data_IF_908678212555
#
_entry.id   IF_908678212555
#
_cell.length_a   1.000
_cell.length_b   1.000
_cell.length_c   1.000
_cell.angle_alpha   90.00
_cell.angle_beta   90.00
_cell.angle_gamma   90.00
#
_symmetry.space_group_name_H-M   'P 1'
#
loop_
_entity.id
_entity.type
_entity.pdbx_description
1 polymer ?
#
# COMPACT_ATOMS: atom_id res chain seq x y z
N UNK A 1 -31.87 18.46 5.93
CA UNK A 1 -30.85 19.12 5.74
C UNK A 1 -29.14 18.43 6.08
N UNK A 2 -28.13 17.96 5.45
CA UNK A 2 -26.93 18.11 6.07
C UNK A 2 -26.45 18.60 7.36
N UNK A 3 -25.81 18.05 8.02
CA UNK A 3 -24.91 18.44 8.80
C UNK A 3 -24.16 19.22 8.59
N UNK A 4 -23.22 18.77 7.66
CA UNK A 4 -21.69 19.23 6.78
C UNK A 4 -22.14 19.36 5.37
N UNK A 5 -22.23 20.77 4.91
CA UNK A 5 -22.72 20.91 3.86
C UNK A 5 -21.19 20.79 2.82
N UNK A 6 -19.80 20.95 2.85
CA UNK A 6 -18.77 20.91 1.92
C UNK A 6 -17.72 20.37 2.98
N UNK A 7 -17.22 18.98 2.68
CA UNK A 7 -16.25 17.93 2.98
C UNK A 7 -15.00 17.99 2.34
N UNK A 8 -13.74 18.23 3.01
CA UNK A 8 -12.50 18.06 2.38
C UNK A 8 -11.90 16.88 2.57
N UNK A 9 -11.68 15.38 1.90
CA UNK A 9 -10.82 14.77 2.32
C UNK A 9 -9.45 15.07 1.56
N UNK A 10 -8.67 14.84 2.24
CA UNK A 10 -7.16 15.24 2.71
C UNK A 10 -6.26 14.00 2.67
N UNK A 11 -5.29 13.66 1.11
CA UNK A 11 -4.35 13.19 1.39
C UNK A 11 -2.98 13.85 1.42
N UNK A 12 -2.21 14.19 2.57
CA UNK A 12 -1.52 15.29 2.98
C UNK A 12 -0.02 15.06 2.80
N UNK A 13 0.16 13.66 1.65
CA UNK A 13 1.60 13.47 1.60
C UNK A 13 1.93 13.80 0.18
N UNK A 14 2.85 14.53 0.38
CA UNK A 14 3.77 15.65 -0.87
C UNK A 14 5.24 15.86 -0.43
N UNK A 15 6.18 15.49 -1.65
CA UNK A 15 7.24 16.39 -1.29
C UNK A 15 8.50 15.80 -2.02
N UNK A 16 9.11 16.83 -2.78
CA UNK A 16 9.60 17.59 -3.59
C UNK A 16 10.91 16.37 -4.17
N UNK A 17 11.28 15.60 -3.62
CA UNK A 17 12.71 15.08 -3.33
C UNK A 17 12.39 13.63 -2.81
N UNK A 18 11.85 13.02 -2.83
CA UNK A 18 11.13 11.57 -3.19
C UNK A 18 12.02 10.70 -3.94
N UNK A 19 12.49 9.75 -3.53
CA UNK A 19 13.56 8.62 -4.38
C UNK A 19 12.32 7.51 -4.68
N UNK A 20 11.40 7.50 -3.63
CA UNK A 20 10.53 6.63 -4.63
C UNK A 20 9.30 7.11 -5.35
N UNK A 21 9.05 6.68 -6.17
CA UNK A 21 7.70 6.71 -7.49
C UNK A 21 6.28 6.52 -6.44
N UNK A 22 5.85 7.84 -5.51
CA UNK A 22 4.94 8.29 -5.52
C UNK A 22 3.94 8.92 -6.00
N UNK A 23 2.63 8.29 -6.01
CA UNK A 23 1.85 8.91 -7.02
C UNK A 23 1.66 8.20 -7.99
N UNK A 24 2.05 7.13 -7.91
CA UNK A 24 1.30 5.91 -9.04
C UNK A 24 0.37 5.33 -8.58
N UNK A 25 -0.63 5.01 -7.70
CA UNK A 25 -1.83 4.65 -7.15
C UNK A 25 -2.70 5.45 -6.19
N UNK A 26 -4.40 5.82 -6.36
CA UNK A 26 -4.98 6.45 -5.55
C UNK A 26 -5.18 6.42 -4.30
N UNK A 27 -5.56 7.56 -3.23
CA UNK A 27 -5.02 6.98 -1.98
C UNK A 27 -6.35 6.56 -1.54
N UNK A 28 -6.49 4.82 -1.71
CA UNK A 28 -7.14 4.47 -1.81
C UNK A 28 -8.31 3.93 -0.45
N UNK A 29 -7.64 4.29 0.50
CA UNK A 29 -8.60 4.14 1.63
C UNK A 29 -9.05 5.26 2.31
N UNK A 30 -8.41 6.80 1.59
CA UNK A 30 -9.13 7.97 1.60
C UNK A 30 -10.57 8.24 0.61
N UNK A 31 -10.31 7.75 -0.63
CA UNK A 31 -11.69 7.35 -1.42
C UNK A 31 -12.28 6.35 -1.18
N UNK A 32 -12.51 5.18 -0.11
CA UNK A 32 -13.34 4.66 0.60
C UNK A 32 -14.38 5.66 1.31
N UNK A 33 -13.34 6.03 2.38
CA UNK A 33 -14.11 6.94 3.09
C UNK A 33 -14.96 8.09 2.59
N UNK A 34 -14.19 8.96 1.63
CA UNK A 34 -15.20 9.72 0.69
C UNK A 34 -16.28 8.96 0.40
N UNK A 35 -16.72 8.00 -0.25
CA UNK A 35 -17.37 7.06 -0.90
C UNK A 35 -18.71 6.99 -0.27
N UNK A 36 -18.29 6.60 1.48
CA UNK A 36 -19.11 6.37 1.83
C UNK A 36 -19.42 7.23 2.82
N UNK A 37 -19.33 8.78 3.21
CA UNK A 37 -20.05 9.81 3.53
C UNK A 37 -20.72 10.77 2.05
N UNK A 38 -20.50 10.52 1.14
CA UNK A 38 -20.83 11.16 -0.15
C UNK A 38 -22.35 11.43 -0.38
N UNK A 39 -23.33 10.73 0.51
CA UNK A 39 -24.70 10.76 0.05
C UNK A 39 -24.93 11.56 1.04
N UNK A 40 -24.62 11.31 2.61
CA UNK A 40 -24.71 12.23 3.59
C UNK A 40 -24.18 13.61 4.12
N UNK A 41 -23.58 13.95 3.07
CA UNK A 41 -23.07 15.49 2.85
C UNK A 41 -23.77 16.59 2.17
N UNK A 42 -23.62 17.73 1.69
CA UNK A 42 -23.53 18.42 0.40
C UNK A 42 -22.71 17.82 -0.20
N UNK A 43 -21.15 18.46 0.08
CA UNK A 43 -20.52 18.31 -0.85
C UNK A 43 -18.91 17.71 -0.54
N UNK A 44 -18.23 16.60 -1.28
CA UNK A 44 -16.65 16.40 -0.89
C UNK A 44 -15.98 16.63 -2.12
N UNK A 45 -14.99 17.27 -1.17
CA UNK A 45 -14.10 17.47 -2.60
C UNK A 45 -12.78 16.84 -2.32
N UNK A 46 -11.90 15.62 -2.48
CA UNK A 46 -10.91 15.23 -2.70
C UNK A 46 -9.71 16.03 -2.89
N UNK A 47 -8.95 16.11 -2.19
CA UNK A 47 -7.46 16.64 -2.52
C UNK A 47 -6.13 15.63 -2.28
N UNK A 48 -5.51 15.03 -2.94
CA UNK A 48 -4.30 14.71 -2.68
C UNK A 48 -3.08 15.54 -3.50
N UNK A 49 -2.19 16.27 -2.30
CA UNK A 49 -1.37 17.06 -2.01
C UNK A 49 -0.02 16.58 -3.26
N UNK A 50 -0.20 15.48 -3.59
CA UNK A 50 1.04 14.69 -4.41
C UNK A 50 0.80 15.69 -6.13
N UNK A 51 -0.36 15.95 -6.15
CA UNK A 51 -0.97 16.60 -7.71
C UNK A 51 -0.97 17.86 -7.29
N UNK A 52 -2.00 18.73 -6.41
CA UNK A 52 -2.51 19.69 -5.76
C UNK A 52 -1.52 20.82 -5.27
N UNK A 53 -0.47 21.26 -5.82
CA UNK A 53 0.62 22.00 -6.01
C UNK A 53 0.23 23.20 -4.64
N UNK A 54 -0.52 23.97 -5.55
CA UNK A 54 -1.50 25.17 -4.78
C UNK A 54 -1.22 24.92 -3.47
N UNK A 55 -1.87 23.90 -3.07
CA UNK A 55 -2.59 23.27 -1.56
C UNK A 55 -1.00 22.91 -0.94
N UNK A 56 -0.06 22.82 -1.69
CA UNK A 56 1.35 22.12 -0.62
C UNK A 56 1.49 23.28 0.30
N UNK A 57 1.34 24.70 -0.03
CA UNK A 57 1.51 25.76 0.58
C UNK A 57 0.19 25.49 1.94
N UNK A 58 0.49 25.56 3.29
CA UNK A 58 -0.68 25.59 4.12
C UNK A 58 -1.24 26.85 4.11
N UNK A 59 -0.75 28.14 4.06
CA UNK A 59 -1.27 29.31 3.92
C UNK A 59 -2.61 29.08 3.35
N UNK A 60 -2.15 28.79 1.81
CA UNK A 60 -3.18 28.91 0.64
C UNK A 60 -4.29 27.49 0.83
N UNK A 61 -3.98 26.41 1.46
CA UNK A 61 -4.82 25.24 1.80
C UNK A 61 -5.54 26.04 2.88
N UNK A 62 -4.95 26.76 4.21
CA UNK A 62 -5.96 26.95 5.47
C UNK A 62 -6.82 28.40 4.78
N UNK A 63 -6.82 28.89 3.59
CA UNK A 63 -7.70 30.21 3.06
C UNK A 63 -8.76 29.07 2.47
N UNK A 64 -8.56 28.22 1.84
CA UNK A 64 -9.47 27.32 0.88
C UNK A 64 -10.40 26.65 2.12
N UNK A 65 -9.80 25.91 2.94
CA UNK A 65 -10.74 25.67 4.16
C UNK A 65 -11.28 26.55 5.29
N UNK A 66 -11.20 28.10 5.59
CA UNK A 66 -11.55 28.80 6.14
C UNK A 66 -13.00 29.25 5.27
N UNK A 67 -12.87 29.27 3.88
CA UNK A 67 -13.69 30.00 3.24
C UNK A 67 -14.85 29.08 2.61
N UNK A 68 -14.49 27.79 2.63
CA UNK A 68 -15.12 26.68 1.86
C UNK A 68 -16.10 25.38 2.96
N UNK A 69 -14.93 24.54 3.88
CA UNK A 69 -14.70 23.66 4.51
C UNK A 69 -15.79 23.34 5.74
N UNK A 70 -16.65 22.66 5.74
CA UNK A 70 -17.09 22.65 7.34
C UNK A 70 -16.44 21.35 8.12
N UNK A 71 -16.37 20.28 7.35
CA UNK A 71 -15.35 19.22 7.82
C UNK A 71 -14.08 18.99 7.25
N UNK A 72 -12.66 18.93 7.73
CA UNK A 72 -11.83 18.39 7.17
C UNK A 72 -11.31 16.87 7.63
N UNK A 73 -11.66 15.80 6.63
CA UNK A 73 -10.76 14.45 7.17
C UNK A 73 -9.30 14.65 6.57
N UNK A 74 -8.68 14.01 7.60
CA UNK A 74 -7.34 13.82 6.86
C UNK A 74 -6.94 12.11 7.35
N UNK A 75 -6.09 11.94 5.85
CA UNK A 75 -5.75 10.34 6.39
C UNK A 75 -4.42 9.90 6.44
N UNK A 76 -4.00 9.63 7.41
CA UNK A 76 -2.82 9.48 7.90
C UNK A 76 -2.22 7.92 7.86
N UNK A 77 -1.73 7.07 6.60
CA UNK A 77 -1.54 5.89 6.65
C UNK A 77 -0.17 5.78 6.88
N UNK A 78 0.41 6.17 6.56
CA UNK A 78 2.08 5.67 6.53
C UNK A 78 3.07 6.30 7.91
N UNK A 79 3.86 5.33 7.84
CA UNK A 79 5.00 5.90 8.89
C UNK A 79 5.93 6.99 8.28
N UNK A 80 5.72 6.60 6.98
CA UNK A 80 6.93 7.23 6.04
C UNK A 80 6.64 9.12 6.13
N UNK A 81 7.82 9.78 7.06
CA UNK A 81 8.03 10.88 7.34
C UNK A 81 6.29 11.26 8.14
N UNK A 82 5.77 10.48 9.09
CA UNK A 82 4.73 10.57 10.13
C UNK A 82 4.83 12.22 10.67
N UNK A 83 5.77 12.63 11.02
CA UNK A 83 6.28 14.07 11.58
C UNK A 83 6.28 15.02 11.22
N UNK A 84 6.70 15.01 9.59
CA UNK A 84 6.43 15.92 8.42
C UNK A 84 5.20 16.08 8.55
N UNK A 85 4.15 15.34 8.26
CA UNK A 85 2.43 15.42 8.06
C UNK A 85 1.91 16.13 9.61
N UNK A 86 2.45 15.84 10.18
CA UNK A 86 2.31 16.51 11.55
C UNK A 86 2.53 17.67 11.65
N UNK A 87 3.84 18.44 11.31
CA UNK A 87 3.98 19.47 11.16
C UNK A 87 3.00 20.37 10.72
N UNK A 88 2.67 19.59 9.15
CA UNK A 88 1.67 20.84 8.05
C UNK A 88 0.25 20.38 8.64
N UNK A 89 -0.36 19.46 9.01
CA UNK A 89 -1.64 18.99 9.47
C UNK A 89 -1.70 20.62 10.74
N UNK A 90 -0.82 20.69 11.77
CA UNK A 90 -0.90 21.25 12.38
C UNK A 90 -0.78 22.57 12.40
N UNK A 91 -0.81 23.07 10.79
CA UNK A 91 -0.53 24.65 10.74
C UNK A 91 -2.08 24.52 9.93
N UNK A 92 -2.87 23.43 9.91
CA UNK A 92 -4.46 23.78 9.24
C UNK A 92 -4.97 24.73 10.22
N UNK A 93 -6.63 25.12 10.28
CA UNK A 93 -7.25 25.83 10.50
C UNK A 93 -8.15 25.48 12.18
N UNK A 94 -7.66 25.88 13.27
CA UNK A 94 -8.41 25.16 14.51
C UNK A 94 -9.78 25.21 14.55
N UNK A 95 -10.04 26.08 13.55
CA UNK A 95 -12.10 26.74 14.04
C UNK A 95 -12.75 25.62 12.95
N UNK A 96 -12.01 24.73 11.97
CA UNK A 96 -12.82 23.63 11.24
C UNK A 96 -12.80 22.61 12.21
N UNK A 97 -13.78 21.68 12.01
CA UNK A 97 -13.73 20.17 13.01
C UNK A 97 -12.78 19.34 11.82
N UNK A 98 -11.69 19.11 12.81
CA UNK A 98 -10.99 18.13 12.13
C UNK A 98 -10.96 16.71 12.41
N UNK A 99 -10.80 15.40 11.82
CA UNK A 99 -10.99 14.40 11.43
C UNK A 99 -9.89 13.09 10.88
N UNK A 100 -9.22 12.93 11.73
CA UNK A 100 -7.52 12.06 11.50
C UNK A 100 -8.01 10.68 11.31
N UNK A 101 -7.97 9.79 10.06
CA UNK A 101 -7.46 8.58 10.36
C UNK A 101 -6.88 7.62 9.38
N UNK A 102 -6.66 6.63 9.25
CA UNK A 102 -5.62 5.55 9.15
C UNK A 102 -4.77 4.82 9.60
N UNK A 103 -3.95 4.05 9.31
CA UNK A 103 -3.37 3.24 9.85
C UNK A 103 -2.40 3.63 10.67
N UNK A 104 -1.40 4.71 10.55
CA UNK A 104 -0.07 5.16 11.35
C UNK A 104 -1.52 6.27 12.02
N UNK A 105 -2.14 7.05 11.87
CA UNK A 105 -3.07 7.55 12.86
C UNK A 105 -3.50 6.61 13.72
N UNK A 106 -4.20 5.34 13.45
CA UNK A 106 -4.33 4.25 14.53
C UNK A 106 -3.64 4.40 15.64
N UNK A 107 -2.41 3.72 14.99
CA UNK A 107 -0.92 3.71 15.87
C UNK A 107 -0.41 4.33 16.91
N UNK A 108 -0.53 5.96 16.41
CA UNK A 108 0.15 6.99 17.40
C UNK A 108 -1.28 8.17 17.40
N UNK A 109 -2.39 7.60 18.30
CA UNK A 109 -3.33 8.57 18.91
C UNK A 109 -3.19 9.43 20.05
N UNK A 110 -2.18 8.95 20.66
CA UNK A 110 -2.15 10.25 21.40
C UNK A 110 -0.64 10.83 21.32
N UNK A 111 -0.05 10.51 20.03
CA UNK A 111 1.21 11.57 19.96
C UNK A 111 0.30 12.32 18.85
N UNK A 112 -0.63 12.41 18.24
CA UNK A 112 -1.50 13.15 17.36
C UNK A 112 -2.05 13.82 18.14
N UNK A 113 -2.71 13.67 19.02
CA UNK A 113 -3.55 14.65 20.10
C UNK A 113 -2.51 16.00 20.93
N UNK A 114 -1.29 15.30 21.39
CA UNK A 114 -0.16 16.09 22.29
C UNK A 114 0.36 16.87 21.17
N UNK A 115 0.78 16.53 19.51
CA UNK A 115 1.55 17.14 18.57
C UNK A 115 0.47 18.38 17.98
N UNK A 116 -0.97 18.36 17.88
CA UNK A 116 -1.80 18.51 16.91
C UNK A 116 -2.86 19.18 17.84
N UNK A 117 -3.21 20.58 18.22
CA UNK A 117 -4.20 20.53 19.30
C UNK A 117 -5.30 21.21 17.99
N UNK A 118 -5.38 21.01 16.89
CA UNK A 118 -6.65 21.41 15.70
C UNK A 118 -7.02 20.29 15.40
N UNK A 119 -6.48 18.92 15.93
CA UNK A 119 -7.05 17.60 15.48
C UNK A 119 -8.50 17.23 17.01
N UNK A 120 -9.26 17.34 16.80
CA UNK A 120 -10.41 17.17 16.98
C UNK A 120 -11.29 15.68 17.29
N UNK A 121 -10.69 14.57 16.51
CA UNK A 121 -11.31 13.24 16.64
C UNK A 121 -10.33 12.34 15.64
N UNK A 122 -10.20 11.11 16.26
CA UNK A 122 -9.51 10.14 15.37
C UNK A 122 -9.95 9.08 15.15
N UNK A 123 -9.72 8.44 14.13
CA UNK A 123 -10.90 7.29 13.69
C UNK A 123 -9.85 6.25 13.77
N UNK A 124 -10.08 5.31 14.52
CA UNK A 124 -9.07 3.91 15.02
C UNK A 124 -9.60 2.67 14.85
N UNK A 125 -9.01 2.17 13.25
CA UNK A 125 -9.41 1.42 12.46
C UNK A 125 -10.08 1.40 11.45
N UNK A 126 -10.92 0.35 10.85
CA UNK A 126 -11.17 0.73 9.41
C UNK A 126 -12.35 1.99 9.77
N UNK A 127 -12.28 3.18 8.66
CA UNK A 127 -13.25 4.06 8.97
C UNK A 127 -14.93 4.30 8.11
N UNK A 128 -14.82 3.53 7.52
CA UNK A 128 -16.08 3.63 6.52
C UNK A 128 -17.34 3.42 6.76
N UNK A 129 -17.69 2.85 8.01
CA UNK A 129 -19.08 3.06 8.87
C UNK A 129 -19.06 3.89 10.07
N UNK A 130 -17.43 4.10 10.51
CA UNK A 130 -17.38 5.29 11.65
C UNK A 130 -17.58 6.73 11.28
N UNK A 131 -17.19 7.27 9.85
CA UNK A 131 -17.07 8.54 8.79
C UNK A 131 -19.23 8.62 8.97
N UNK A 132 -19.76 7.77 8.32
CA UNK A 132 -21.12 7.59 8.26
C UNK A 132 -21.34 8.07 9.39
N UNK A 133 -21.36 7.70 10.93
CA UNK A 133 -22.14 8.06 12.28
C UNK A 133 -21.65 9.28 12.59
N UNK A 134 -20.11 10.04 11.91
CA UNK A 134 -19.71 11.59 12.49
C UNK A 134 -20.86 12.49 11.69
N UNK A 135 -20.64 12.17 10.48
CA UNK A 135 -21.62 12.90 9.17
C UNK A 135 -23.08 13.31 9.63
N UNK A 136 -23.90 11.76 10.02
CA UNK A 136 -25.11 11.42 10.09
C UNK A 136 -25.57 12.29 11.80
N UNK A 137 -24.38 12.59 12.59
CA UNK A 137 -24.64 13.61 13.62
C UNK A 137 -24.89 12.66 15.34
N UNK A 138 -24.17 11.66 14.99
CA UNK A 138 -24.51 10.30 16.39
C UNK A 138 -23.19 10.94 17.52
N UNK A 139 -23.67 10.85 18.63
CA UNK A 139 -22.98 11.90 19.57
C UNK A 139 -21.57 10.73 19.41
N UNK A 140 -20.50 12.05 20.02
CA UNK A 140 -19.38 11.30 19.97
C UNK A 140 -18.81 10.12 21.09
N UNK A 141 -19.67 10.28 22.13
CA UNK A 141 -19.22 9.26 23.10
C UNK A 141 -20.71 7.64 22.76
N UNK A 142 -20.70 7.95 21.62
CA UNK A 142 -21.40 6.43 21.24
C UNK A 142 -21.08 5.87 20.16
N UNK A 143 -20.02 6.43 19.32
CA UNK A 143 -19.62 6.03 17.86
C UNK A 143 -18.12 5.26 18.44
N UNK A 144 -18.27 4.08 18.56
CA UNK A 144 -17.51 3.14 18.52
C UNK A 144 -16.37 3.28 17.86
N UNK A 145 -15.25 3.36 18.25
CA UNK A 145 -13.35 3.31 17.69
C UNK A 145 -13.07 4.78 17.24
N UNK A 146 -14.01 5.65 17.86
CA UNK A 146 -13.45 7.17 18.14
C UNK A 146 -12.85 7.90 19.42
N UNK A 147 -11.43 8.19 18.65
CA UNK A 147 -11.56 9.21 20.09
C UNK A 147 -11.54 10.48 19.71
N UNK A 148 -11.60 11.38 20.99
CA UNK A 148 -12.08 12.84 20.93
C UNK A 148 -11.46 13.72 21.80
N UNK A 149 -11.18 14.86 21.92
CA UNK A 149 -11.37 15.90 22.84
C UNK A 149 -12.86 15.56 23.58
N UNK A 150 -12.04 15.95 24.64
CA UNK A 150 -13.61 16.28 25.68
C UNK A 150 -12.97 16.58 27.62
N UNK A 151 -13.60 17.51 27.42
CA UNK A 151 -13.30 18.14 29.65
C UNK A 151 -12.08 18.04 29.76
N UNK A 152 -11.09 19.16 28.88
CA UNK A 152 -9.55 19.19 29.00
C UNK A 152 -8.84 18.00 28.90
N UNK A 153 -9.16 16.89 28.36
CA UNK A 153 -8.23 15.81 27.99
C UNK A 153 -8.91 15.01 26.79
N UNK A 154 -8.18 13.56 26.23
CA UNK A 154 -8.70 12.54 25.51
C UNK A 154 -10.19 11.50 25.84
N UNK A 155 -11.01 11.23 25.27
CA UNK A 155 -11.96 10.07 25.23
C UNK A 155 -11.38 8.94 24.26
N UNK A 156 -10.99 7.98 24.92
CA UNK A 156 -11.39 6.81 23.81
C UNK A 156 -12.68 5.88 24.24
N UNK A 157 -13.49 5.36 23.05
CA UNK A 157 -13.92 5.29 22.94
C UNK A 157 -13.94 3.31 22.85
N UNK A 158 -14.79 2.49 22.74
CA UNK A 158 -14.51 1.01 22.61
C UNK A 158 -14.21 0.97 21.03
N UNK A 159 -13.20 -0.77 21.14
CA UNK A 159 -13.13 -0.06 19.45
C UNK A 159 -13.85 -0.37 18.86
N UNK A 160 -14.23 -0.29 17.58
CA UNK A 160 -15.33 -0.39 16.33
C UNK A 160 -15.17 -2.21 16.29
N UNK A 161 -16.07 -2.86 15.41
CA UNK A 161 -16.25 -3.60 15.03
C UNK A 161 -15.33 -4.27 13.84
N UNK A 162 -14.38 -5.12 12.90
CA UNK A 162 -14.42 -4.82 11.48
C UNK A 162 -15.57 -5.09 11.05
N UNK A 163 -15.64 -3.80 9.79
CA UNK A 163 -16.99 -3.57 9.12
C UNK A 163 -17.17 -4.67 8.18
N UNK A 164 -18.29 -5.46 7.88
CA UNK A 164 -19.01 -6.02 6.53
C UNK A 164 -18.49 -5.81 5.25
N UNK A 165 -17.45 -5.91 4.17
CA UNK A 165 -16.73 -5.13 3.37
C UNK A 165 -18.02 -5.50 2.66
N UNK A 166 -19.50 -6.20 2.43
CA UNK A 166 -20.06 -6.31 1.07
C UNK A 166 -21.10 -5.17 1.38
N UNK A 167 -20.85 -4.34 2.96
CA UNK A 167 -22.03 -3.49 2.91
C UNK A 167 -20.88 -1.80 2.60
N UNK A 168 -20.06 -2.00 1.90
CA UNK A 168 -19.24 -0.72 1.98
C UNK A 168 -18.97 -0.15 0.72
N UNK A 169 -19.27 1.21 0.27
CA UNK A 169 -19.14 1.29 -0.80
C UNK A 169 -17.85 1.38 -1.39
N UNK A 170 -17.95 0.99 -2.49
CA UNK A 170 -16.64 1.64 -3.14
C UNK A 170 -15.82 2.58 -3.85
N UNK A 171 -14.88 3.35 -3.78
CA UNK A 171 -14.90 4.62 -4.10
C UNK A 171 -15.32 5.07 -5.37
N UNK A 172 -15.95 5.71 -5.08
CA UNK A 172 -16.13 6.97 -6.29
C UNK A 172 -15.41 8.06 -7.06
N UNK A 173 -15.05 7.30 -8.30
CA UNK A 173 -14.03 8.04 -9.27
C UNK A 173 -14.10 9.42 -9.88
N UNK A 174 -15.37 9.65 -9.49
CA UNK A 174 -15.92 11.22 -10.25
C UNK A 174 -15.25 12.12 -8.83
N UNK A 175 -15.24 12.03 -7.79
CA UNK A 175 -14.64 12.64 -7.09
C UNK A 175 -13.34 12.91 -7.83
N UNK A 176 -12.37 11.98 -7.78
CA UNK A 176 -10.90 12.64 -8.23
C UNK A 176 -10.48 13.52 -9.29
N UNK A 177 -10.08 14.77 -9.35
CA UNK A 177 -9.08 15.36 -9.99
C UNK A 177 -8.26 15.30 -11.32
N UNK A 178 -7.97 14.36 -11.05
CA UNK A 178 -6.12 13.65 -11.61
C UNK A 178 -6.39 12.10 -11.86
N UNK A 179 -5.77 11.56 -12.93
CA UNK A 179 -5.59 10.38 -13.54
C UNK A 179 -3.73 10.12 -12.50
N UNK A 180 -3.99 8.89 -12.20
CA UNK A 180 -2.52 8.34 -11.60
C UNK A 180 -1.68 7.69 -12.82
N UNK A 181 -0.40 7.85 -12.52
CA UNK A 181 0.44 7.45 -13.32
C UNK A 181 1.79 7.43 -12.71
N UNK A 182 2.84 6.22 -13.46
CA UNK A 182 3.82 6.07 -13.23
C UNK A 182 4.53 7.38 -13.41
N UNK A 183 5.00 8.27 -11.98
CA UNK A 183 5.86 9.28 -12.37
C UNK A 183 7.33 9.65 -11.68
N UNK A 184 8.40 9.98 -11.92
CA UNK A 184 9.44 9.98 -10.86
C UNK A 184 9.83 11.66 -11.07
N UNK A 185 10.58 12.58 -10.32
CA UNK A 185 10.76 13.84 -10.05
C UNK A 185 10.42 14.81 -11.17
N UNK A 186 8.48 14.53 -11.02
CA UNK A 186 7.84 15.18 -11.84
C UNK A 186 7.55 14.77 -13.66
N UNK A 187 8.42 14.11 -13.65
CA UNK A 187 8.43 13.19 -15.00
C UNK A 187 7.85 11.95 -15.43
N UNK A 188 6.83 12.32 -16.20
CA UNK A 188 6.05 10.79 -16.43
C UNK A 188 6.57 9.79 -17.36
N UNK A 189 6.75 8.38 -16.71
CA UNK A 189 7.44 7.70 -16.98
C UNK A 189 6.53 6.34 -17.64
N UNK A 190 5.56 6.20 -17.97
CA UNK A 190 4.92 5.30 -18.62
C UNK A 190 3.47 6.14 -19.32
N UNK A 191 2.85 6.07 -20.07
CA UNK A 191 2.02 6.87 -20.73
C UNK A 191 0.66 6.22 -19.94
N UNK A 192 0.53 4.44 -19.96
CA UNK A 192 -0.25 3.92 -18.51
C UNK A 192 -1.04 5.00 -17.65
N UNK A 193 -2.10 4.44 -17.23
CA UNK A 193 -3.05 5.19 -15.97
C UNK A 193 -2.92 3.96 -14.72
N UNK A 194 -3.34 4.66 -13.89
CA UNK A 194 -2.91 3.35 -12.98
C UNK A 194 -4.23 3.36 -11.76
N UNK A 195 -4.75 2.74 -11.48
CA UNK A 195 -6.17 2.82 -10.05
C UNK A 195 -5.94 1.66 -9.12
N UNK A 196 -6.56 1.31 -8.43
CA UNK A 196 -6.92 0.16 -7.40
C UNK A 196 -8.30 -0.15 -7.73
N UNK A 197 -8.32 -1.54 -7.34
CA UNK A 197 -9.71 -2.21 -6.59
C UNK A 197 -9.39 -3.27 -5.94
N UNK A 198 -10.29 -3.24 -5.01
CA UNK A 198 -10.38 -4.05 -3.57
C UNK A 198 -11.93 -5.51 -3.88
N UNK A 199 -11.34 -6.66 -4.19
CA UNK A 199 -12.06 -7.68 -4.07
C UNK A 199 -12.24 -8.24 -3.03
N UNK A 200 -11.40 -8.05 -1.68
CA UNK A 200 -10.61 -9.02 -0.58
C UNK A 200 -10.96 -8.51 0.29
N UNK A 201 -10.54 -8.37 1.57
CA UNK A 201 -10.04 -7.85 2.33
C UNK A 201 -9.45 -9.25 3.76
N UNK A 202 -8.22 -8.95 4.45
CA UNK A 202 -7.48 -10.13 4.93
C UNK A 202 -7.21 -11.23 4.42
N UNK A 203 -6.60 -11.89 5.16
CA UNK A 203 -5.45 -13.27 4.58
C UNK A 203 -5.61 -14.26 5.47
N UNK A 204 -6.18 -15.62 5.21
CA UNK A 204 -6.21 -16.90 6.13
C UNK A 204 -5.36 -17.34 6.65
N UNK A 205 -3.51 -17.17 6.31
CA UNK A 205 -2.73 -17.60 6.85
C UNK A 205 -1.64 -16.53 8.09
N UNK A 206 -0.89 -17.48 8.75
CA UNK A 206 -0.54 -16.35 10.16
C UNK A 206 0.85 -16.29 10.16
N UNK A 207 1.17 -15.90 8.72
CA UNK A 207 2.73 -15.28 8.50
C UNK A 207 2.99 -14.64 9.68
N UNK A 208 4.11 -14.41 11.02
CA UNK A 208 4.55 -13.56 11.83
C UNK A 208 5.36 -12.81 11.62
N UNK A 209 5.28 -12.16 10.19
CA UNK A 209 5.75 -10.81 10.10
C UNK A 209 5.09 -10.22 9.20
N UNK A 210 3.87 -10.69 8.92
CA UNK A 210 3.20 -10.44 8.35
C UNK A 210 1.69 -9.19 9.07
N UNK A 211 1.51 -7.82 8.70
CA UNK A 211 0.31 -6.80 9.38
C UNK A 211 -0.61 -6.78 8.80
N UNK A 212 -0.87 -7.35 7.67
CA UNK A 212 -2.26 -7.10 6.73
C UNK A 212 -3.52 -8.07 7.58
N UNK A 213 -2.92 -8.94 8.06
CA UNK A 213 -4.14 -9.83 9.20
C UNK A 213 -4.48 -9.07 10.42
N UNK A 214 -3.36 -8.26 10.63
CA UNK A 214 -3.78 -7.68 12.60
C UNK A 214 -3.36 -6.19 11.85
N UNK A 215 -4.45 -5.71 12.55
CA UNK A 215 -4.66 -3.95 12.59
C UNK A 215 -3.74 -3.44 13.55
N UNK A 216 -3.60 -2.27 13.82
CA UNK A 216 -2.75 -1.14 14.88
C UNK A 216 -3.79 -1.42 16.14
N UNK A 217 -4.51 -1.79 16.38
CA UNK A 217 -5.67 -2.40 17.31
C UNK A 217 -5.20 -3.96 18.02
N UNK A 218 -5.16 -4.83 17.22
CA UNK A 218 -4.77 -6.03 17.18
C UNK A 218 -5.93 -6.82 16.95
N UNK A 219 -6.91 -6.09 16.17
CA UNK A 219 -8.04 -7.10 15.43
C UNK A 219 -7.65 -7.40 14.32
N UNK A 220 -7.98 -9.07 14.06
CA UNK A 220 -7.27 -9.71 13.17
C UNK A 220 -8.30 -10.14 12.23
N UNK A 221 -8.49 -9.78 10.54
CA UNK A 221 -9.34 -9.46 9.66
C UNK A 221 -9.09 -10.85 9.02
N UNK A 222 -9.80 -11.87 9.22
CA UNK A 222 -10.12 -13.53 8.67
C UNK A 222 -10.24 -12.82 7.05
N UNK A 223 -10.00 -13.65 6.49
CA UNK A 223 -10.53 -13.36 5.12
C UNK A 223 -11.79 -13.07 4.63
N UNK A 224 -12.66 -12.06 3.68
CA UNK A 224 -13.54 -11.92 3.50
C UNK A 224 -13.36 -11.55 1.98
N UNK A 225 -14.76 -11.50 1.10
CA UNK A 225 -14.44 -11.18 -0.03
C UNK A 225 -15.88 -10.15 -0.13
N UNK A 226 -15.95 -9.39 -1.09
CA UNK A 226 -17.24 -8.94 -2.06
C UNK A 226 -17.79 -9.74 -3.00
N UNK A 227 -19.15 -9.80 -3.28
CA UNK A 227 -19.78 -10.06 -4.44
C UNK A 227 -19.15 -9.80 -5.37
N UNK A 228 -18.91 -10.90 -6.42
CA UNK A 228 -18.21 -10.87 -7.67
C UNK A 228 -18.80 -9.90 -9.10
N UNK A 229 -20.44 -9.68 -8.34
CA UNK A 229 -20.85 -9.05 -9.24
C UNK A 229 -20.32 -7.48 -8.88
N UNK A 230 -20.28 -7.09 -7.76
CA UNK A 230 -20.04 -5.62 -7.04
C UNK A 230 -18.74 -5.22 -7.44
N UNK A 231 -17.68 -6.03 -7.42
CA UNK A 231 -15.94 -5.73 -8.19
C UNK A 231 -16.21 -6.18 -9.74
N UNK A 232 -17.21 -6.32 -10.66
CA UNK A 232 -17.42 -5.96 -11.86
C UNK A 232 -17.62 -4.89 -12.13
N UNK A 233 -18.72 -4.34 -11.27
CA UNK A 233 -19.30 -3.05 -11.28
C UNK A 233 -18.81 -2.21 -11.48
N UNK A 234 -17.84 -2.61 -9.66
CA UNK A 234 -16.34 -1.33 -10.02
C UNK A 234 -15.41 -1.16 -10.85
N UNK A 235 -14.90 -2.45 -11.79
CA UNK A 235 -14.65 -2.64 -12.39
C UNK A 235 -15.21 -1.68 -13.95
N UNK A 236 -16.06 -1.53 -14.16
CA UNK A 236 -16.62 -0.88 -15.13
C UNK A 236 -16.77 1.04 -15.18
N UNK A 237 -15.92 0.97 -13.73
CA UNK A 237 -15.89 2.67 -13.75
C UNK A 237 -14.59 2.98 -13.94
N UNK A 238 -13.75 1.91 -13.71
CA UNK A 238 -12.20 2.31 -14.13
C UNK A 238 -12.08 2.81 -15.20
N UNK A 239 -11.25 3.56 -15.86
CA UNK A 239 -10.65 4.44 -16.69
C UNK A 239 -9.24 4.02 -16.93
N UNK A 240 -8.51 3.80 -15.83
CA UNK A 240 -7.08 3.38 -16.05
C UNK A 240 -6.38 1.99 -16.79
N UNK A 241 -5.74 2.41 -17.37
CA UNK A 241 -5.00 1.04 -18.28
C UNK A 241 -4.77 -0.24 -17.45
N UNK A 242 -3.74 0.60 -16.16
CA UNK A 242 -3.56 -0.63 -15.47
C UNK A 242 -4.16 -0.81 -14.28
N UNK A 243 -4.67 -1.89 -13.54
CA UNK A 243 -5.37 -2.03 -11.94
C UNK A 243 -4.64 -3.05 -11.33
N UNK A 244 -3.86 -2.42 -10.20
CA UNK A 244 -3.69 -3.30 -8.68
C UNK A 244 -4.86 -3.96 -8.10
N UNK A 245 -5.24 -4.98 -8.39
CA UNK A 245 -6.17 -5.74 -6.91
C UNK A 245 -5.01 -5.65 -6.08
N UNK A 246 -5.62 -4.15 -4.32
CA UNK A 246 -5.00 -4.22 -3.58
C UNK A 246 -4.94 -5.38 -2.20
N UNK A 247 -5.94 -6.88 -2.53
CA UNK A 247 -6.37 -7.64 -2.07
C UNK A 247 -4.80 -8.23 -1.13
N UNK A 248 -4.84 -8.40 -0.01
CA UNK A 248 -3.43 -9.06 0.57
C UNK A 248 -3.37 -10.51 0.05
N UNK A 249 -3.99 -11.20 -0.67
CA UNK A 249 -3.99 -11.81 -1.04
C UNK A 249 -4.84 -12.70 -2.04
N UNK A 250 -4.93 -12.66 -3.45
CA UNK A 250 -6.26 -12.23 -4.60
C UNK A 250 -6.74 -13.63 -4.83
N UNK A 251 -6.07 -14.59 -4.56
CA UNK A 251 -6.27 -16.14 -5.21
C UNK A 251 -6.53 -16.91 -4.24
N UNK A 252 -6.79 -16.17 -3.19
CA UNK A 252 -7.23 -16.77 -1.93
C UNK A 252 -8.05 -18.24 -1.91
N UNK A 253 -9.24 -17.53 -3.20
CA UNK A 253 -10.30 -18.59 -3.49
C UNK A 253 -10.35 -18.70 -4.70
N UNK A 254 -10.30 -19.81 -4.74
CA UNK A 254 -9.75 -20.14 -6.81
C UNK A 254 -11.56 -20.21 -7.44
N UNK A 255 -12.28 -20.87 -6.32
CA UNK A 255 -13.57 -20.78 -7.17
C UNK A 255 -14.29 -19.66 -7.92
N UNK A 256 -14.11 -18.73 -6.84
CA UNK A 256 -14.54 -17.18 -6.95
C UNK A 256 -13.66 -16.06 -7.64
N UNK A 257 -12.10 -16.42 -7.87
CA UNK A 257 -11.20 -15.88 -8.53
C UNK A 257 -11.36 -16.48 -10.21
N UNK A 258 -12.25 -17.62 -10.36
CA UNK A 258 -12.28 -18.28 -11.25
C UNK A 258 -13.57 -17.55 -11.68
N UNK A 259 -14.45 -17.55 -11.25
CA UNK A 259 -15.81 -16.69 -11.25
C UNK A 259 -15.75 -15.23 -11.97
N UNK A 260 -14.47 -14.46 -10.84
CA UNK A 260 -14.34 -13.07 -11.36
C UNK A 260 -13.79 -13.14 -12.88
N UNK A 261 -12.56 -14.09 -12.72
CA UNK A 261 -12.03 -13.95 -14.33
C UNK A 261 -12.98 -14.17 -15.58
N UNK A 262 -13.62 -15.32 -15.32
CA UNK A 262 -15.21 -15.40 -16.14
C UNK A 262 -15.89 -14.09 -16.93
N UNK A 263 -16.63 -13.67 -15.69
CA UNK A 263 -17.34 -12.30 -15.78
C UNK A 263 -16.75 -11.26 -16.45
N UNK A 264 -15.54 -10.92 -15.97
CA UNK A 264 -13.87 -9.91 -16.69
C UNK A 264 -14.17 -10.07 -17.93
N UNK A 265 -13.88 -11.70 -18.58
CA UNK A 265 -14.07 -11.84 -19.93
C UNK A 265 -15.25 -11.63 -21.00
N UNK A 266 -16.12 -12.22 -20.35
CA UNK A 266 -17.49 -11.79 -20.74
C UNK A 266 -17.83 -10.26 -21.02
N UNK A 267 -17.73 -9.68 -19.81
CA UNK A 267 -17.69 -7.95 -20.00
C UNK A 267 -16.90 -7.31 -20.91
N UNK A 268 -15.89 -8.15 -21.00
CA UNK A 268 -14.73 -7.58 -22.21
C UNK A 268 -13.90 -6.27 -21.54
N UNK A 269 -14.06 -6.62 -20.29
CA UNK A 269 -13.32 -5.53 -19.22
C UNK A 269 -11.50 -5.78 -19.88
N UNK A 270 -11.15 -5.06 -20.54
CA UNK A 270 -9.29 -4.72 -21.24
C UNK A 270 -8.94 -4.06 -20.49
N UNK A 271 -7.71 -4.65 -19.90
CA UNK A 271 -7.10 -3.83 -18.44
C UNK A 271 -5.55 -4.76 -18.66
N UNK A 272 -4.91 -4.17 -18.21
CA UNK A 272 -3.70 -4.99 -17.75
C UNK A 272 -3.77 -4.65 -16.06
N UNK A 273 -4.10 -6.23 -15.61
CA UNK A 273 -3.96 -6.30 -14.01
C UNK A 273 -2.84 -6.69 -13.06
N UNK A 274 -2.62 -6.54 -11.81
CA UNK A 274 -1.75 -6.85 -11.48
C UNK A 274 -2.38 -7.06 -9.64
N UNK A 275 -1.80 -8.40 -9.37
CA UNK A 275 -2.15 -8.75 -7.91
C UNK A 275 -1.39 -9.81 -7.39
N UNK A 276 -1.62 -9.25 -6.07
CA UNK A 276 -0.56 -10.15 -4.81
C UNK A 276 -1.31 -11.41 -4.68
N UNK A 277 -0.21 -12.14 -4.67
CA UNK A 277 -0.80 -13.85 -4.22
C UNK A 277 0.38 -14.54 -3.82
N UNK A 278 0.06 -15.84 -3.05
CA UNK A 278 0.98 -16.44 -2.90
C UNK A 278 1.39 -17.58 -3.98
N UNK A 279 2.47 -18.80 -3.74
CA UNK A 279 2.40 -19.31 -5.10
C UNK A 279 1.48 -20.50 -5.08
N UNK A 280 0.82 -20.62 -4.22
CA UNK A 280 -0.49 -21.75 -4.33
C UNK A 280 -1.23 -21.34 -5.40
N UNK A 281 -1.55 -20.18 -5.73
CA UNK A 281 -1.90 -20.30 -7.23
C UNK A 281 -1.59 -21.32 -8.13
N UNK A 282 0.00 -21.56 -8.26
CA UNK A 282 0.70 -22.97 -9.43
C UNK A 282 -0.27 -24.06 -9.10
N UNK A 283 -1.32 -24.61 -7.93
CA UNK A 283 -1.84 -25.49 -8.33
C UNK A 283 -3.05 -25.52 -8.53
N UNK A 284 -3.69 -24.39 -9.50
CA UNK A 284 -4.78 -24.16 -9.76
C UNK A 284 -4.60 -23.63 -11.38
N UNK A 285 -3.77 -24.58 -12.43
CA UNK A 285 -3.79 -24.40 -13.70
C UNK A 285 -5.31 -23.65 -14.51
N UNK A 286 -6.20 -24.53 -14.25
CA UNK A 286 -7.69 -23.53 -14.87
C UNK A 286 -7.93 -22.33 -14.61
N UNK A 287 -7.06 -21.54 -13.10
CA UNK A 287 -7.57 -20.64 -12.81
C UNK A 287 -6.44 -19.65 -13.34
N UNK A 288 -5.35 -19.86 -13.29
CA UNK A 288 -4.08 -19.45 -14.31
C UNK A 288 -4.65 -18.96 -15.72
N UNK A 289 -5.03 -20.04 -16.56
CA UNK A 289 -5.77 -19.79 -17.82
C UNK A 289 -6.49 -18.60 -17.85
N UNK A 290 -7.30 -18.27 -17.06
CA UNK A 290 -8.42 -17.57 -17.00
C UNK A 290 -7.97 -16.71 -16.53
N UNK A 291 -7.02 -16.27 -15.55
CA UNK A 291 -6.33 -14.68 -15.26
C UNK A 291 -5.83 -14.49 -16.15
N UNK A 292 -4.69 -15.09 -17.02
CA UNK A 292 -4.04 -15.06 -18.13
C UNK A 292 -5.00 -13.75 -19.58
N UNK A 293 -5.99 -14.63 -19.77
CA UNK A 293 -7.42 -14.40 -20.57
C UNK A 293 -8.22 -13.39 -20.10
N UNK A 294 -8.03 -12.90 -18.92
CA UNK A 294 -8.91 -12.22 -18.38
C UNK A 294 -8.34 -10.89 -18.00
N UNK A 295 -6.80 -11.21 -18.40
CA UNK A 295 -5.84 -9.68 -18.31
C UNK A 295 -4.68 -9.58 -17.45
N UNK A 296 -4.99 -10.88 -16.13
CA UNK A 296 -3.45 -10.50 -15.46
C UNK A 296 -2.26 -10.54 -16.06
N UNK A 297 -1.59 -9.39 -15.92
CA UNK A 297 -0.17 -9.44 -16.60
C UNK A 297 0.90 -9.82 -16.01
N UNK A 298 0.74 -9.28 -13.92
CA UNK A 298 1.73 -9.17 -13.20
C UNK A 298 1.40 -9.89 -12.03
N UNK A 299 1.79 -10.41 -11.44
CA UNK A 299 2.06 -11.60 -10.16
C UNK A 299 2.69 -11.02 -9.12
N UNK A 300 2.54 -10.66 -8.40
CA UNK A 300 3.46 -9.75 -6.75
C UNK A 300 3.23 -11.08 -5.80
N UNK A 301 4.26 -11.53 -5.80
CA UNK A 301 4.73 -12.95 -5.09
C UNK A 301 5.50 -12.86 -3.83
N UNK A 302 4.26 -13.40 -2.22
CA UNK A 302 5.42 -13.52 -1.52
C UNK A 302 6.50 -14.43 -1.11
N UNK A 303 7.66 -14.72 -1.50
CA UNK A 303 8.53 -15.49 -0.99
C UNK A 303 8.74 -15.48 0.33
N UNK A 304 9.47 -14.37 0.44
CA UNK A 304 10.36 -13.96 1.91
C UNK A 304 11.73 -14.62 1.73
N UNK A 305 12.03 -16.00 1.50
CA UNK A 305 13.17 -16.54 1.92
C UNK A 305 13.69 -17.67 1.10
N UNK A 306 14.73 -17.58 0.63
CA UNK A 306 15.26 -19.46 -0.21
C UNK A 306 15.30 -20.11 0.92
N UNK A 307 15.02 -20.31 2.47
CA UNK A 307 15.63 -21.24 3.03
C UNK A 307 14.71 -21.56 4.01
N UNK A 308 14.66 -23.10 3.93
CA UNK A 308 13.44 -23.62 4.92
C UNK A 308 13.11 -23.33 6.18
N UNK A 309 14.67 -23.55 6.83
CA UNK A 309 14.14 -22.49 8.27
C UNK A 309 13.86 -21.34 8.70
N UNK A 310 14.37 -20.34 7.16
CA UNK A 310 13.65 -19.15 8.06
C UNK A 310 12.34 -19.22 7.22
N UNK A 311 11.78 -19.89 6.48
CA UNK A 311 10.18 -19.95 5.79
C UNK A 311 9.73 -20.35 7.33
N UNK A 312 10.13 -21.44 8.05
CA UNK A 312 9.54 -21.73 8.92
C UNK A 312 9.71 -20.90 10.65
N UNK A 313 10.56 -20.16 10.54
CA UNK A 313 10.37 -18.94 11.74
C UNK A 313 9.24 -17.98 11.25
N UNK A 314 9.32 -17.71 10.00
CA UNK A 314 8.33 -16.80 9.82
C UNK A 314 6.61 -17.39 9.50
N UNK A 315 6.56 -18.47 9.62
CA UNK A 315 5.54 -19.13 9.95
C UNK A 315 4.66 -18.97 8.17
N UNK A 316 5.91 -18.98 7.51
CA UNK A 316 4.91 -19.05 5.75
C UNK A 316 4.34 -20.01 5.49
N UNK A 317 4.49 -21.38 5.77
CA UNK A 317 3.66 -22.46 5.77
C UNK A 317 4.22 -23.14 4.21
N UNK A 318 5.00 -22.69 3.51
CA UNK A 318 5.78 -23.29 2.37
C UNK A 318 7.09 -23.99 2.65
N UNK A 319 7.46 -24.47 1.60
CA UNK A 319 8.74 -25.01 1.53
C UNK A 319 10.00 -24.39 0.03
N UNK A 320 11.08 -24.05 0.16
CA UNK A 320 12.12 -24.00 -0.94
C UNK A 320 11.58 -24.54 -1.87
N UNK A 321 11.57 -26.11 -1.76
CA UNK A 321 11.00 -27.08 -3.31
C UNK A 321 9.78 -27.07 -3.75
N UNK A 322 8.88 -26.18 -2.60
CA UNK A 322 7.01 -26.08 -3.26
C UNK A 322 7.27 -24.68 -3.89
N UNK A 323 8.10 -23.58 -3.54
CA UNK A 323 8.38 -22.58 -4.39
C UNK A 323 8.86 -22.57 -5.65
N UNK A 324 10.26 -23.63 -5.95
CA UNK A 324 10.72 -24.58 -6.90
C UNK A 324 9.31 -24.98 -8.25
N UNK A 325 9.18 -25.99 -7.85
CA UNK A 325 7.69 -26.58 -8.08
C UNK A 325 6.59 -25.52 -8.84
N UNK A 326 6.09 -24.51 -7.69
CA UNK A 326 5.09 -23.41 -8.18
C UNK A 326 5.60 -22.44 -9.30
N UNK A 327 6.64 -22.05 -9.45
CA UNK A 327 7.77 -21.29 -10.97
C UNK A 327 8.15 -22.21 -11.61
N UNK A 328 8.00 -23.31 -11.37
CA UNK A 328 7.63 -24.31 -12.75
C UNK A 328 6.89 -24.20 -14.10
N UNK A 329 5.53 -24.33 -12.97
CA UNK A 329 4.10 -23.96 -13.23
C UNK A 329 4.09 -22.92 -13.75
N UNK A 330 4.24 -21.63 -12.81
CA UNK A 330 3.81 -20.27 -12.94
C UNK A 330 4.67 -19.66 -14.64
N UNK A 331 5.68 -19.87 -14.98
CA UNK A 331 6.50 -19.17 -15.93
C UNK A 331 6.47 -19.93 -17.08
N UNK A 332 5.26 -20.85 -17.35
CA UNK A 332 4.53 -21.57 -18.29
C UNK A 332 4.10 -20.29 -19.13
N UNK A 333 3.55 -18.76 -18.45
CA UNK A 333 2.45 -18.35 -18.50
C UNK A 333 2.61 -16.85 -18.55
N UNK A 334 2.25 -15.97 -19.91
CA UNK A 334 2.84 -14.77 -20.19
C UNK A 334 2.45 -13.90 -19.07
N UNK A 335 2.90 -13.82 -18.21
CA UNK A 335 2.92 -13.16 -16.61
C UNK A 335 4.05 -12.74 -16.62
N UNK A 336 4.11 -11.34 -15.99
CA UNK A 336 5.22 -11.29 -15.17
C UNK A 336 5.07 -11.30 -13.41
N UNK A 337 6.44 -12.34 -13.13
CA UNK A 337 6.59 -12.38 -12.08
C UNK A 337 7.45 -11.74 -11.16
N UNK A 338 6.91 -11.34 -10.07
CA UNK A 338 7.72 -10.04 -9.09
C UNK A 338 7.71 -10.89 -7.40
N UNK A 339 9.14 -11.39 -7.27
CA UNK A 339 8.84 -11.69 -5.94
C UNK A 339 9.67 -10.68 -5.06
N UNK A 340 8.48 -11.55 -3.71
CA UNK A 340 9.39 -10.31 -2.53
C UNK A 340 10.04 -11.48 -1.62
N UNK A 341 10.73 -10.40 -0.97
CA UNK A 341 11.83 -11.30 -0.19
C UNK A 341 12.21 -10.46 0.93
N UNK A 342 12.40 -10.99 2.04
CA UNK A 342 13.00 -10.77 4.09
C UNK A 342 13.99 -10.65 3.91
N UNK A 343 15.14 -9.92 4.48
CA UNK A 343 16.72 -9.99 4.39
C UNK A 343 16.81 -9.48 6.00
N UNK A 344 17.96 -10.43 6.96
CA UNK A 344 18.26 -9.81 8.12
C UNK A 344 17.09 -10.10 9.02
N UNK A 345 16.78 -11.61 8.73
CA UNK A 345 15.76 -12.31 9.44
C UNK A 345 16.72 -12.64 10.60
N UNK A 346 16.19 -13.46 12.13
CA UNK A 346 16.43 -13.81 12.98
C UNK A 346 17.68 -14.93 12.87
N UNK A 347 18.44 -14.84 13.23
CA UNK A 347 20.00 -15.81 13.17
C UNK A 347 20.23 -16.06 11.79
N UNK A 348 19.70 -15.19 10.22
CA UNK A 348 20.20 -15.06 9.03
C UNK A 348 21.73 -14.45 8.53
N UNK A 349 22.21 -15.53 8.22
CA UNK A 349 23.94 -15.40 7.94
C UNK A 349 23.91 -14.06 6.65
N UNK A 350 25.03 -13.57 6.45
CA UNK A 350 25.29 -13.23 5.06
C UNK A 350 25.13 -13.65 3.99
N UNK A 351 25.91 -15.61 4.19
CA UNK A 351 25.97 -15.95 2.89
C UNK A 351 24.87 -15.95 2.46
N UNK A 352 23.51 -16.62 3.46
CA UNK A 352 22.08 -16.95 3.24
C UNK A 352 21.55 -16.12 2.37
N UNK A 353 21.56 -14.90 3.45
CA UNK A 353 21.17 -13.48 2.39
C UNK A 353 21.35 -13.16 1.00
N UNK A 354 22.68 -13.43 0.71
CA UNK A 354 23.21 -12.81 -0.79
C UNK A 354 22.80 -14.32 -1.58
N UNK A 355 22.48 -15.82 -1.05
CA UNK A 355 21.74 -16.41 -1.65
C UNK A 355 20.63 -15.86 -2.73
N UNK A 356 19.68 -14.78 -1.71
CA UNK A 356 18.54 -14.30 -2.53
C UNK A 356 18.43 -14.39 -4.17
N UNK A 357 19.52 -13.12 -4.71
CA UNK A 357 19.86 -12.95 -6.29
C UNK A 357 20.04 -14.17 -7.10
N UNK A 358 20.31 -15.05 -6.54
CA UNK A 358 20.99 -16.58 -6.83
C UNK A 358 19.59 -17.40 -7.29
N UNK A 359 19.46 -17.78 -6.02
CA UNK A 359 17.78 -18.16 -5.82
C UNK A 359 16.58 -17.69 -6.97
N UNK A 360 16.46 -16.38 -7.21
CA UNK A 360 15.70 -15.86 -7.55
C UNK A 360 16.10 -15.83 -8.99
N UNK A 361 17.12 -16.04 -9.49
CA UNK A 361 16.88 -16.43 -10.74
C UNK A 361 17.19 -17.97 -11.18
N UNK A 362 17.14 -18.71 -10.77
CA UNK A 362 17.14 -20.04 -10.60
C UNK A 362 15.79 -20.26 -10.35
N UNK A 363 14.95 -19.84 -9.94
CA UNK A 363 13.28 -19.44 -10.48
C UNK A 363 12.53 -18.52 -11.51
N UNK A 364 13.56 -18.48 -11.95
CA UNK A 364 13.35 -17.28 -13.39
C UNK A 364 12.02 -15.97 -12.88
N UNK A 365 12.43 -15.60 -12.01
CA UNK A 365 11.60 -14.28 -11.38
C UNK A 365 12.36 -13.14 -12.72
N UNK A 366 10.86 -12.48 -13.07
CA UNK A 366 11.51 -11.33 -13.63
C UNK A 366 12.17 -9.79 -12.98
N UNK A 367 11.72 -9.93 -11.87
CA UNK A 367 12.21 -8.94 -10.86
C UNK A 367 11.52 -9.40 -9.24
N UNK A 368 12.36 -8.65 -8.47
CA UNK A 368 12.33 -8.38 -6.80
C UNK A 368 12.66 -7.37 -6.06
N UNK A 369 12.01 -7.56 -4.81
CA UNK A 369 11.78 -6.74 -3.91
C UNK A 369 12.47 -7.22 -2.76
N UNK A 370 12.98 -6.33 -1.91
CA UNK A 370 13.51 -6.79 -0.49
C UNK A 370 13.51 -6.08 0.31
N UNK A 371 12.75 -6.43 1.29
CA UNK A 371 12.85 -5.36 2.71
C UNK A 371 14.07 -6.03 3.72
N UNK A 372 14.32 -5.30 4.73
CA UNK A 372 14.27 -5.73 6.06
C UNK A 372 13.70 -6.55 6.82
N UNK A 373 13.92 -7.71 7.59
CA UNK A 373 12.64 -7.68 8.83
C UNK A 373 12.79 -6.38 9.78
N UNK A 374 10.98 -6.37 9.99
CA UNK A 374 10.28 -5.04 10.85
C UNK A 374 9.74 -6.05 11.66
N UNK A 375 9.10 -5.52 12.56
CA UNK A 375 8.45 -5.58 13.79
C UNK A 375 7.31 -4.72 13.55
N UNK A 376 6.02 -4.81 13.91
CA UNK A 376 4.76 -3.96 13.81
C UNK A 376 4.71 -4.44 15.14
N UNK A 377 3.50 -3.33 15.82
CA UNK A 377 3.41 -3.30 17.48
C UNK A 377 2.58 -4.88 17.88
N UNK A 378 2.42 -5.42 16.68
CA UNK A 378 1.35 -6.54 17.39
C UNK A 378 2.16 -8.42 16.46
N UNK A 379 3.06 -7.77 16.10
CA UNK A 379 3.91 -9.01 15.48
C UNK A 379 4.44 -9.93 16.39
N UNK A 380 4.19 -11.28 16.52
CA UNK A 380 4.47 -12.57 17.25
C UNK A 380 6.14 -12.09 17.06
N UNK A 381 6.62 -12.00 15.97
CA UNK A 381 8.47 -12.05 16.08
C UNK A 381 8.62 -10.79 17.02
N UNK A 382 7.89 -10.29 17.26
CA UNK A 382 8.35 -8.80 18.81
C UNK A 382 9.28 -10.18 19.69
N UNK A 383 8.38 -11.02 20.48
CA UNK A 383 9.27 -11.58 21.45
C UNK A 383 10.03 -12.26 21.17
N UNK A 384 10.10 -13.18 19.73
CA UNK A 384 11.22 -13.86 19.40
C UNK A 384 12.66 -12.67 19.87
N UNK A 385 12.12 -11.57 18.72
CA UNK A 385 13.60 -10.26 19.04
C UNK A 385 13.80 -10.31 20.24
N UNK A 386 13.07 -9.70 21.19
CA UNK A 386 13.26 -9.35 22.01
C UNK A 386 14.29 -10.80 23.57
N UNK A 387 14.24 -11.84 22.99
CA UNK A 387 14.52 -12.87 24.10
C UNK A 387 15.51 -13.30 23.52
N UNK A 388 15.84 -12.89 21.74
CA UNK A 388 17.18 -13.67 21.28
C UNK A 388 18.85 -12.81 21.42
N UNK A 389 19.10 -13.06 22.26
CA UNK A 389 20.54 -12.48 22.52
C UNK A 389 21.29 -11.39 21.60
N UNK A 390 21.73 -10.55 21.55
CA UNK A 390 22.30 -9.71 20.38
C UNK A 390 20.98 -9.16 19.16
N UNK A 391 19.91 -9.21 19.28
CA UNK A 391 19.21 -9.09 18.59
C UNK A 391 18.13 -7.59 19.11
N UNK A 392 17.95 -6.57 18.50
CA UNK A 392 16.94 -5.34 18.51
C UNK A 392 16.60 -5.06 17.84
N UNK A 393 15.41 -3.70 17.99
CA UNK A 393 14.69 -3.26 16.80
C UNK A 393 14.20 -1.63 17.10
N UNK A 394 14.39 -0.93 16.03
CA UNK A 394 14.16 0.33 16.02
C UNK A 394 12.70 0.48 16.73
N UNK A 395 12.40 1.57 17.64
CA UNK A 395 11.28 1.27 17.83
C UNK A 395 10.28 2.51 17.03
N UNK A 396 11.20 3.71 15.99
CA UNK A 396 10.34 3.84 14.92
C UNK A 396 10.69 3.51 13.94
N UNK A 397 9.69 3.10 13.22
CA UNK A 397 9.49 2.15 11.88
C UNK A 397 10.27 0.55 12.21
N UNK A 398 10.38 -0.01 13.42
CA UNK A 398 10.33 -1.75 13.63
C UNK A 398 11.46 -2.61 12.77
N UNK A 399 12.73 -1.52 12.41
CA UNK A 399 13.48 -2.38 11.66
C UNK A 399 14.42 -3.02 12.62
N UNK A 400 14.35 -4.22 12.41
CA UNK A 400 15.63 -5.73 13.63
C UNK A 400 16.97 -5.28 12.58
N UNK A 401 17.83 -5.42 13.87
CA UNK A 401 19.26 -5.24 13.55
C UNK A 401 19.76 -6.58 14.70
N UNK A 402 21.05 -6.60 14.44
CA UNK A 402 21.84 -7.87 15.21
C UNK A 402 23.42 -6.71 15.78
N UNK A 403 23.89 -7.71 16.60
CA UNK A 403 25.18 -7.29 16.97
C UNK A 403 26.32 -7.65 15.85
N UNK A 404 26.23 -8.87 15.11
CA UNK A 404 26.90 -9.18 13.31
C UNK A 404 26.16 -8.60 12.39
N UNK A 405 24.68 -7.79 12.27
CA UNK A 405 24.39 -7.15 11.26
C UNK A 405 23.36 -5.67 11.78
N UNK A 406 24.70 -4.66 11.82
CA UNK A 406 23.86 -3.63 12.12
C UNK A 406 23.22 -2.51 10.92
N UNK A 407 22.98 -1.06 11.01
CA UNK A 407 22.00 -0.30 9.61
C UNK A 407 23.40 -0.58 8.60
N UNK A 408 24.19 -0.13 9.12
CA UNK A 408 25.74 -0.22 7.58
C UNK A 408 25.79 -1.71 6.97
N UNK A 409 26.09 -2.82 7.59
CA UNK A 409 25.90 -4.04 7.34
C UNK A 409 24.81 -4.20 6.19
N UNK A 410 23.66 -4.50 7.08
CA UNK A 410 22.54 -4.58 6.40
C UNK A 410 22.22 -3.74 5.00
N UNK A 411 22.54 -2.60 5.24
CA UNK A 411 22.71 -1.67 3.69
C UNK A 411 23.84 -2.27 2.49
N UNK A 412 24.83 -2.62 3.20
CA UNK A 412 25.93 -3.07 2.14
C UNK A 412 25.48 -4.31 1.73
N UNK A 413 24.67 -5.51 2.14
CA UNK A 413 24.07 -6.61 1.97
C UNK A 413 23.30 -6.22 0.79
N UNK A 414 22.27 -5.37 1.22
CA UNK A 414 21.09 -4.69 0.36
C UNK A 414 21.89 -4.52 -0.51
N UNK A 415 22.59 -3.39 -1.37
CA UNK A 415 23.15 -3.38 -2.12
C UNK A 415 23.87 -4.44 -3.09
N UNK A 416 24.74 -5.43 -2.45
CA UNK A 416 25.08 -6.26 -3.21
C UNK A 416 23.94 -7.48 -3.29
N UNK A 417 22.85 -7.35 -3.12
CA UNK A 417 21.95 -8.62 -3.45
C UNK A 417 21.03 -7.77 -4.46
N UNK A 418 21.33 -6.55 -4.54
CA UNK A 418 20.37 -5.61 -5.76
C UNK A 418 21.28 -5.53 -7.04
N UNK A 419 22.71 -5.47 -7.02
CA UNK A 419 23.77 -4.90 -8.12
C UNK A 419 23.53 -6.86 -8.50
N UNK A 420 23.95 -7.82 -7.67
CA UNK A 420 23.71 -9.21 -8.42
C UNK A 420 22.37 -9.61 -9.14
N UNK A 421 21.53 -8.95 -8.69
CA UNK A 421 20.17 -9.02 -9.33
C UNK A 421 19.85 -8.93 -10.40
N UNK A 422 19.92 -7.62 -10.63
CA UNK A 422 20.35 -6.47 -11.51
C UNK A 422 21.03 -6.06 -12.33
N UNK A 423 21.67 -7.40 -13.03
CA UNK A 423 23.03 -6.70 -13.94
C UNK A 423 21.82 -6.72 -15.26
N UNK A 424 22.87 -6.19 -16.74
CA UNK A 424 22.48 -5.79 -17.78
C UNK A 424 21.69 -6.90 -18.46
N UNK A 425 22.27 -8.17 -18.31
CA UNK A 425 21.06 -9.14 -18.70
C UNK A 425 19.71 -9.32 -18.35
N UNK A 426 19.53 -9.43 -16.85
CA UNK A 426 18.64 -9.16 -16.36
C UNK A 426 17.38 -7.71 -16.41
N UNK A 427 18.30 -6.75 -17.17
CA UNK A 427 17.28 -5.51 -17.69
C UNK A 427 16.83 -5.54 -18.84
N UNK A 428 17.62 -6.19 -19.42
CA UNK A 428 17.43 -6.38 -20.78
C UNK A 428 15.92 -7.39 -21.07
N UNK A 429 16.24 -8.27 -19.59
CA UNK A 429 15.32 -9.49 -19.93
C UNK A 429 13.68 -8.74 -19.72
N UNK A 430 14.05 -7.78 -18.32
CA UNK A 430 12.86 -6.92 -17.96
C UNK A 430 12.06 -6.47 -18.88
N UNK A 431 12.96 -5.35 -19.70
CA UNK A 431 12.40 -4.57 -20.66
C UNK A 431 11.93 -5.33 -21.58
N UNK A 432 12.21 -6.58 -22.43
CA UNK A 432 11.50 -7.23 -23.19
C UNK A 432 10.35 -8.27 -22.85
N UNK A 433 10.12 -8.00 -21.46
CA UNK A 433 9.02 -9.18 -20.92
C UNK A 433 8.13 -8.20 -20.45
N UNK A 434 8.17 -6.90 -20.08
CA UNK A 434 7.62 -5.40 -19.92
C UNK A 434 6.93 -4.93 -21.24
N UNK A 435 7.47 -5.46 -22.21
CA UNK A 435 6.93 -5.05 -23.69
C UNK A 435 5.92 -5.91 -23.77
N UNK A 436 6.45 -7.05 -24.10
CA UNK A 436 5.45 -8.71 -24.70
C UNK A 436 3.83 -8.78 -23.57
N UNK A 437 4.04 -7.90 -22.38
CA UNK A 437 2.54 -8.20 -21.93
C UNK A 437 2.15 -6.92 -21.69
N UNK A 438 2.67 -5.63 -22.95
CA UNK A 438 2.22 -4.30 -22.72
C UNK A 438 2.47 -3.40 -22.06
N UNK A 439 2.90 -3.62 -21.12
CA UNK A 439 3.36 -2.77 -20.16
C UNK A 439 4.10 -1.49 -20.55
N UNK A 440 4.82 -1.24 -20.91
CA UNK A 440 5.77 -0.62 -21.64
C UNK A 440 5.65 -0.71 -23.31
N UNK A 441 5.67 0.53 -23.71
CA UNK A 441 5.88 0.18 -25.69
C UNK A 441 7.34 0.85 -26.03
N UNK A 442 6.95 1.05 -27.26
CA UNK A 442 8.33 1.74 -27.68
C UNK A 442 8.57 3.18 -27.49
N UNK A 443 7.65 4.01 -27.41
CA UNK A 443 6.75 5.08 -27.22
C UNK A 443 7.47 5.84 -25.63
N UNK A 444 7.23 4.73 -24.88
CA UNK A 444 7.89 4.76 -23.58
C UNK A 444 9.13 4.36 -23.03
N UNK A 445 9.97 3.78 -24.34
CA UNK A 445 11.25 4.20 -24.00
C UNK A 445 11.68 5.17 -24.71
N UNK A 446 10.95 5.82 -25.59
CA UNK A 446 12.00 7.10 -26.64
C UNK A 446 11.93 8.62 -25.49
N UNK A 447 10.17 8.20 -24.63
CA UNK A 447 10.00 9.36 -23.42
C UNK A 447 11.04 9.25 -22.54
N UNK A 448 11.74 7.91 -21.76
CA UNK A 448 12.44 7.63 -20.65
C UNK A 448 13.57 8.42 -21.37
N UNK A 449 14.21 7.81 -22.47
CA UNK A 449 15.03 8.46 -23.19
C UNK A 449 15.68 9.89 -23.82
N UNK A 450 14.51 10.70 -23.78
CA UNK A 450 14.35 12.19 -24.02
C UNK A 450 14.31 12.85 -23.08
N UNK A 451 14.23 12.04 -21.98
CA UNK A 451 13.95 12.92 -20.45
C UNK A 451 14.63 12.29 -19.62
N UNK A 452 15.91 11.65 -20.11
CA UNK A 452 17.38 10.87 -18.99
C UNK A 452 17.98 12.17 -18.84
N UNK A 453 18.59 13.53 -19.29
CA UNK A 453 19.06 14.43 -19.11
C UNK A 453 18.29 15.44 -17.72
N UNK A 454 16.92 15.67 -17.48
CA UNK A 454 16.15 16.17 -16.82
C UNK A 454 16.13 14.95 -15.17
N UNK A 455 15.91 12.72 -15.59
CA UNK A 455 16.35 12.45 -14.55
C UNK A 455 17.61 12.25 -13.94
N UNK A 456 19.00 12.68 -14.49
CA UNK A 456 19.87 12.69 -14.56
C UNK A 456 20.38 14.14 -13.57
N UNK A 457 19.82 15.13 -13.70
CA UNK A 457 19.75 16.64 -13.10
C UNK A 457 18.91 16.03 -11.76
N UNK A 458 17.80 15.38 -11.89
CA UNK A 458 17.32 14.82 -10.42
C UNK A 458 18.17 14.45 -9.32
N UNK A 459 18.93 13.87 -9.93
CA UNK A 459 19.70 12.72 -9.43
C UNK A 459 21.02 13.51 -8.41
N UNK A 460 22.00 14.59 -9.73
CA UNK A 460 23.28 15.36 -9.21
C UNK A 460 22.68 16.28 -8.29
N UNK A 461 21.22 16.75 -8.06
CA UNK A 461 20.94 17.68 -7.50
C UNK A 461 20.84 17.58 -5.73
N UNK A 462 20.17 15.84 -5.81
CA UNK A 462 20.52 15.18 -4.63
C UNK A 462 21.66 14.94 -4.15
N UNK A 463 22.63 14.69 -4.67
CA UNK A 463 23.60 14.17 -3.95
C UNK A 463 24.84 15.52 -3.44
N UNK A 464 24.42 16.66 -4.33
CA UNK A 464 24.51 17.92 -3.28
C UNK A 464 23.43 18.50 -2.26
N UNK A 465 22.39 18.19 -2.34
CA UNK A 465 21.90 18.27 -0.72
C UNK A 465 21.78 16.97 -0.08
N UNK A 466 22.78 16.21 -0.25
CA UNK A 466 23.02 15.43 1.13
C UNK A 466 24.12 15.53 1.57
N UNK A 467 25.22 16.47 1.00
CA UNK A 467 26.40 16.62 1.66
C UNK A 467 26.39 17.98 2.52
N UNK A 468 25.05 18.19 1.89
CA UNK A 468 25.07 19.68 3.23
C UNK A 468 24.15 19.62 4.46
#
# INVERSE_FOLDING_TARGET
MFRYKHVLALHPYFWESSRVIKGLFPPTGLEYIAANMKDLVGKVTLLDLRYERVYQDPKALSKFIRNEIDLLCVSIPWESRFEKVCDFVCQLPPEVCTVVGGHKATEEVEHLFDRCPNIDLIVRGEGEEIIQQIVTGVPYKDIRGLSYRANGGVVHNEIHPLPDITRISFPDRSLRKHDYYLFKDGVRLSRHTFDTVLATRGCPFKCKFCTFSLNPLGQKRSYTERPVESVIEELKTVTADVVLFSDDNFFTNPKKSEQLCDLMIENRIKKIFVAQTRIDIAKHPRVLNKAEKAGFKIFLIGIESPHDRILKQLDKGITQQQVRDAFAVLTQYNIYLHGYFIYGNIGETEEEMLYIPKFAKEIKLDSISFQKLRIEKFSPLKEVVEQTPGYFYNRIGGSVYSDGHGRKELKQIRNRIRSEFYNLSQIKHIIRKTRRIGLFGSSDLTNILLKLPLLMYGLTRRKHERNR
#
